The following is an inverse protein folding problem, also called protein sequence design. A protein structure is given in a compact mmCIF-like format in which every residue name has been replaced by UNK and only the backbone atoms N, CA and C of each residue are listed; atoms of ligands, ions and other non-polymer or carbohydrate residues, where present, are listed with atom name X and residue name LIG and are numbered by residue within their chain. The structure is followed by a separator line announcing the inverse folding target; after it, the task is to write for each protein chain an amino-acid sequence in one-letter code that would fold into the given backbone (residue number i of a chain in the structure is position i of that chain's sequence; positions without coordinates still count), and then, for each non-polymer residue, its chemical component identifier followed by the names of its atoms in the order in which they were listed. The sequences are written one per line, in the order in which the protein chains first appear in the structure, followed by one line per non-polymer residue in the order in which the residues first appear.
data_IF_330647714667
#
_entry.id   IF_330647714667
#
_cell.length_a   1.000
_cell.length_b   1.000
_cell.length_c   1.000
_cell.angle_alpha   90.00
_cell.angle_beta   90.00
_cell.angle_gamma   90.00
#
_symmetry.space_group_name_H-M   'P 1'
#
loop_
_entity.id
_entity.type
_entity.pdbx_description
1 polymer ?
#
# COMPACT_ATOMS: atom_id res chain seq x y z
N UNK A 1 9.45 -11.20 -6.28
CA UNK A 1 10.99 -11.21 -6.21
C UNK A 1 10.64 -10.72 -4.36
N UNK A 2 11.23 -11.43 -3.46
CA UNK A 2 11.79 -11.42 -2.23
C UNK A 2 13.20 -9.91 -2.08
N UNK A 3 12.79 -9.12 -1.53
CA UNK A 3 13.61 -8.29 -1.30
C UNK A 3 13.94 -8.41 0.33
N UNK A 4 15.17 -8.62 1.06
CA UNK A 4 15.87 -8.64 1.88
C UNK A 4 15.58 -7.15 2.67
N UNK A 5 14.62 -7.53 3.79
CA UNK A 5 14.30 -5.94 4.56
C UNK A 5 15.72 -5.38 4.61
N UNK A 6 16.78 -5.84 5.24
CA UNK A 6 18.25 -5.08 5.27
C UNK A 6 18.73 -4.44 3.93
N UNK A 7 18.36 -4.92 2.99
CA UNK A 7 18.69 -3.95 1.61
C UNK A 7 17.98 -2.64 1.68
N UNK A 8 16.62 -2.70 1.74
CA UNK A 8 15.73 -1.74 1.97
C UNK A 8 16.09 -0.52 2.83
N UNK A 9 16.49 -1.02 3.96
CA UNK A 9 16.70 -0.02 5.09
C UNK A 9 18.14 0.53 4.84
N UNK A 10 19.23 -0.24 4.15
CA UNK A 10 20.00 0.64 3.32
C UNK A 10 20.31 1.46 2.67
N UNK A 11 18.71 1.63 1.73
CA UNK A 11 19.02 2.49 1.17
C UNK A 11 17.60 3.95 1.73
N UNK A 12 17.27 3.83 2.82
CA UNK A 12 16.86 4.71 3.91
C UNK A 12 17.42 5.77 4.01
N UNK A 13 17.40 6.86 4.49
CA UNK A 13 18.15 7.85 5.86
C UNK A 13 17.98 7.51 6.82
N UNK A 14 18.93 7.53 7.40
CA UNK A 14 19.52 6.89 9.21
C UNK A 14 18.44 7.62 9.93
N UNK A 15 17.93 9.47 9.75
CA UNK A 15 17.04 10.02 11.00
C UNK A 15 15.56 9.83 10.56
N UNK A 16 15.45 9.13 9.42
CA UNK A 16 13.84 8.57 8.86
C UNK A 16 13.85 7.07 9.53
N UNK A 17 14.96 6.02 9.90
CA UNK A 17 14.56 4.84 10.69
C UNK A 17 13.64 4.63 11.34
N UNK A 18 13.48 6.08 12.51
CA UNK A 18 12.78 5.56 13.75
C UNK A 18 11.10 5.51 13.05
N UNK A 19 11.02 6.20 11.97
CA UNK A 19 9.77 6.01 11.55
C UNK A 19 9.03 4.78 10.59
N UNK A 20 9.87 3.77 10.51
CA UNK A 20 9.88 2.16 9.80
C UNK A 20 8.92 1.50 10.62
N UNK A 21 8.26 1.20 10.10
CA UNK A 21 6.90 0.24 10.82
C UNK A 21 7.00 -1.10 10.29
N UNK A 22 7.15 -2.10 10.46
CA UNK A 22 6.87 -3.60 9.72
C UNK A 22 5.10 -3.77 10.13
N UNK A 23 4.92 -4.36 8.70
CA UNK A 23 3.33 -4.24 8.66
C UNK A 23 3.13 -5.64 8.87
N UNK A 24 1.93 -5.90 10.24
CA UNK A 24 2.03 -7.06 10.32
C UNK A 24 0.15 -7.46 10.33
N UNK A 25 0.43 -8.09 8.95
CA UNK A 25 -1.10 -7.96 8.73
C UNK A 25 -2.11 -8.83 9.20
N UNK A 26 -1.98 -9.97 10.00
CA UNK A 26 -2.29 -10.87 10.85
C UNK A 26 -2.60 -10.40 12.08
N UNK A 27 -2.33 -9.15 12.55
CA UNK A 27 -2.19 -8.85 13.96
C UNK A 27 -2.99 -7.90 13.91
N UNK A 28 -2.74 -7.03 12.83
CA UNK A 28 -3.24 -5.88 13.49
C UNK A 28 -4.78 -5.33 12.15
N UNK A 29 -5.28 -6.38 11.12
CA UNK A 29 -6.15 -6.09 10.31
C UNK A 29 -6.92 -7.52 10.40
N UNK A 30 -8.21 -7.23 11.14
CA UNK A 30 -9.42 -8.67 11.06
C UNK A 30 -10.16 -8.66 10.04
N UNK A 31 -11.03 -9.18 9.43
CA UNK A 31 -12.24 -9.64 8.52
C UNK A 31 -13.06 -8.36 8.25
N UNK A 32 -13.45 -7.42 8.84
CA UNK A 32 -14.06 -6.48 9.19
C UNK A 32 -13.25 -4.97 8.71
N UNK A 33 -12.03 -5.31 8.77
CA UNK A 33 -10.89 -4.26 8.52
C UNK A 33 -10.59 -4.17 6.98
N UNK A 34 -10.42 -5.55 6.24
CA UNK A 34 -10.55 -6.11 5.37
C UNK A 34 -11.63 -5.72 4.14
N UNK A 35 -12.96 -5.96 4.57
CA UNK A 35 -13.79 -4.99 4.70
C UNK A 35 -14.19 -4.16 4.05
N UNK A 36 -13.94 -3.64 4.83
CA UNK A 36 -13.69 -1.80 4.73
C UNK A 36 -12.85 -1.63 3.91
N UNK A 37 -11.71 -1.94 3.51
CA UNK A 37 -10.45 -1.91 2.86
C UNK A 37 -10.78 -2.13 1.14
N UNK A 38 -11.81 -3.23 0.75
CA UNK A 38 -12.30 -3.50 -0.52
C UNK A 38 -13.16 -2.51 -0.60
N UNK A 39 -14.16 -2.11 -0.10
CA UNK A 39 -15.02 -1.32 -0.02
C UNK A 39 -14.75 0.26 -0.70
N UNK A 40 -13.50 0.81 0.12
CA UNK A 40 -13.46 1.98 0.12
C UNK A 40 -12.49 1.98 -1.35
N UNK A 41 -11.70 1.35 -1.56
CA UNK A 41 -10.86 0.65 -2.83
C UNK A 41 -11.98 0.76 -3.96
N UNK A 42 -13.10 0.12 -3.99
CA UNK A 42 -13.95 0.09 -5.03
C UNK A 42 -14.70 1.43 -4.99
N UNK A 43 -15.12 2.04 -4.20
CA UNK A 43 -15.69 3.72 -4.25
C UNK A 43 -14.71 4.60 -4.97
N UNK A 44 -13.15 4.38 -4.70
CA UNK A 44 -11.73 5.71 -5.31
C UNK A 44 -11.98 4.84 -6.59
N UNK A 45 -11.77 3.99 -7.07
CA UNK A 45 -11.07 3.58 -8.03
C UNK A 45 -12.77 3.72 -9.33
N UNK A 46 -14.18 3.90 -8.70
CA UNK A 46 -15.19 3.99 -9.80
C UNK A 46 -14.95 5.53 -9.66
N UNK A 47 -15.13 6.48 -8.69
CA UNK A 47 -14.49 8.08 -8.75
C UNK A 47 -12.93 8.70 -9.72
N UNK A 48 -12.46 7.75 -9.51
CA UNK A 48 -11.33 7.90 -10.39
C UNK A 48 -10.97 7.81 -11.62
N UNK A 49 -11.94 6.92 -11.97
CA UNK A 49 -11.91 6.32 -13.19
C UNK A 49 -12.07 7.36 -14.57
N UNK A 50 -12.85 8.66 -14.23
CA UNK A 50 -12.85 9.44 -15.20
C UNK A 50 -11.97 10.56 -14.56
N UNK A 51 -11.87 11.00 -13.73
CA UNK A 51 -10.61 11.97 -13.37
C UNK A 51 -9.89 12.42 -12.93
N UNK A 52 -8.63 10.71 -12.84
CA UNK A 52 -7.35 10.69 -11.96
C UNK A 52 -6.46 10.62 -13.81
N UNK A 53 -5.66 10.94 -13.62
CA UNK A 53 -4.46 10.72 -14.40
C UNK A 53 -4.76 9.26 -15.38
N UNK A 54 -3.96 8.94 -16.19
CA UNK A 54 -4.10 7.30 -17.16
C UNK A 54 -2.92 6.56 -16.42
N UNK A 55 -2.31 7.01 -15.79
CA UNK A 55 -0.83 6.49 -15.24
C UNK A 55 -1.48 5.63 -14.30
N UNK A 56 -2.15 6.25 -12.86
CA UNK A 56 -2.91 5.96 -11.71
C UNK A 56 -3.48 4.54 -11.96
N UNK A 57 -4.73 4.32 -13.34
CA UNK A 57 -5.44 3.19 -13.18
C UNK A 57 -4.43 2.12 -13.90
N UNK A 58 -3.12 2.37 -14.55
CA UNK A 58 -2.35 1.13 -14.72
C UNK A 58 -1.46 0.90 -13.68
N UNK A 59 -1.02 1.53 -12.56
CA UNK A 59 -0.42 1.68 -11.74
C UNK A 59 -1.43 0.54 -11.03
N UNK A 60 -2.22 0.66 -10.20
CA UNK A 60 -3.06 0.24 -9.67
C UNK A 60 -3.30 -1.49 -10.51
N UNK A 61 -3.11 -1.48 -11.79
CA UNK A 61 -3.77 -2.91 -12.82
C UNK A 61 -2.34 -3.81 -12.33
N UNK A 62 -1.77 -3.32 -12.12
CA UNK A 62 -0.26 -3.66 -12.36
C UNK A 62 0.28 -4.62 -10.36
N UNK A 63 -1.02 -4.05 -9.31
CA UNK A 63 -0.82 -4.79 -7.96
C UNK A 63 -1.76 -5.52 -7.96
#
# INVERSE_FOLDING_TARGET
MSFSLEAIFKKIPKHLHQFIATQDYDLYYNARDQAVWRYVMRQLSHQLKSSAHPIYNEGLEKT
#
